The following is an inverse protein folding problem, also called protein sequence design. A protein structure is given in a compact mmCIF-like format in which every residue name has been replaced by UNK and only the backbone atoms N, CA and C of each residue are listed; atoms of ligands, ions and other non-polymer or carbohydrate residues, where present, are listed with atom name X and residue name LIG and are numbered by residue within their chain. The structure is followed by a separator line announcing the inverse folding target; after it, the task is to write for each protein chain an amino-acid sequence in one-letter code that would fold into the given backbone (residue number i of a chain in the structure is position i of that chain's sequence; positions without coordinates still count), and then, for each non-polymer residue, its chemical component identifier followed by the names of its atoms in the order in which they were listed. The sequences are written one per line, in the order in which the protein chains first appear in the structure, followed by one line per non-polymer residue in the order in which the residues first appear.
data_IF_534782009547
#
_entry.id   IF_534782009547
#
_cell.length_a   1.000
_cell.length_b   1.000
_cell.length_c   1.000
_cell.angle_alpha   90.00
_cell.angle_beta   90.00
_cell.angle_gamma   90.00
#
_symmetry.space_group_name_H-M   'P 1'
#
loop_
_entity.id
_entity.type
_entity.pdbx_description
1 polymer ?
#
# COMPACT_ATOMS: atom_id res chain seq x y z
N UNK A 1 3.24 15.25 54.51
CA UNK A 1 4.39 14.49 53.32
C UNK A 1 4.13 13.28 53.48
N UNK A 2 3.95 12.21 52.81
CA UNK A 2 3.68 10.87 52.95
C UNK A 2 5.17 10.40 52.11
N UNK A 3 5.81 9.82 52.92
CA UNK A 3 6.94 9.30 52.01
C UNK A 3 6.38 7.88 51.82
N UNK A 4 6.26 7.51 50.82
CA UNK A 4 5.72 5.86 50.03
C UNK A 4 7.49 5.60 49.87
N UNK A 5 7.94 5.01 50.92
CA UNK A 5 9.09 4.29 50.76
C UNK A 5 8.99 2.64 50.31
N UNK A 6 10.11 2.58 49.12
CA UNK A 6 9.95 1.36 48.48
C UNK A 6 9.32 -0.22 49.39
N UNK A 7 8.73 -0.50 48.51
CA UNK A 7 7.59 -1.55 49.14
C UNK A 7 8.84 -2.69 49.02
N UNK A 8 9.98 -3.24 49.53
CA UNK A 8 10.28 -4.55 49.19
C UNK A 8 9.51 -5.98 49.53
N UNK A 9 8.94 -6.69 48.99
CA UNK A 9 7.93 -7.18 48.90
C UNK A 9 9.15 -8.94 49.60
N UNK A 10 8.70 -9.80 50.17
CA UNK A 10 9.72 -10.51 50.94
C UNK A 10 10.22 -11.64 49.64
N UNK A 11 11.31 -11.73 50.22
CA UNK A 11 12.32 -13.18 49.83
C UNK A 11 12.03 -14.09 48.48
N UNK A 12 11.43 -13.01 47.37
CA UNK A 12 11.46 -13.85 45.88
C UNK A 12 11.56 -13.06 44.72
N UNK A 13 11.67 -12.12 45.33
CA UNK A 13 11.96 -11.27 43.92
C UNK A 13 13.15 -10.99 43.01
N UNK A 14 12.83 -11.70 41.85
CA UNK A 14 14.10 -12.34 40.80
C UNK A 14 14.70 -11.24 40.37
N UNK A 15 16.15 -11.03 40.53
CA UNK A 15 16.92 -9.97 40.51
C UNK A 15 16.53 -9.25 39.32
N UNK A 16 15.71 -9.24 38.60
CA UNK A 16 15.02 -8.36 37.12
C UNK A 16 14.29 -7.04 37.90
N UNK A 17 14.24 -6.74 38.79
CA UNK A 17 13.40 -5.44 39.26
C UNK A 17 14.24 -4.16 39.42
N UNK A 18 15.46 -4.49 39.29
CA UNK A 18 15.99 -3.01 39.07
C UNK A 18 15.48 -1.74 37.76
N UNK A 19 14.54 -2.95 36.96
CA UNK A 19 13.48 -2.07 35.54
C UNK A 19 12.19 -1.79 35.34
N UNK A 20 11.74 -1.63 36.57
CA UNK A 20 10.47 -1.85 36.54
C UNK A 20 9.57 -0.67 37.02
N UNK A 21 9.57 0.03 35.87
CA UNK A 21 8.37 1.44 35.71
C UNK A 21 7.60 1.27 36.49
N UNK A 22 7.23 2.83 37.24
CA UNK A 22 6.38 2.49 38.51
C UNK A 22 6.15 3.72 38.74
N UNK A 23 4.62 4.01 38.62
CA UNK A 23 3.92 5.51 39.50
C UNK A 23 3.00 5.24 40.40
N UNK A 24 2.57 5.97 41.04
CA UNK A 24 1.61 6.22 41.95
C UNK A 24 0.69 7.24 41.44
N UNK A 25 -0.99 7.09 41.49
CA UNK A 25 -1.92 7.73 41.74
C UNK A 25 -2.49 7.94 42.42
N UNK A 26 -2.41 8.79 43.62
CA UNK A 26 -3.35 9.42 44.63
C UNK A 26 -4.87 10.29 44.56
N UNK A 27 -5.65 9.44 45.07
CA UNK A 27 -7.03 10.04 45.41
C UNK A 27 -7.88 10.17 46.94
N UNK A 28 -8.06 11.73 47.18
CA UNK A 28 -8.92 11.76 48.28
C UNK A 28 -10.59 11.38 48.07
N UNK A 29 -10.44 10.06 48.89
CA UNK A 29 -11.99 10.12 48.81
C UNK A 29 -12.39 10.79 50.42
N UNK A 30 -13.44 11.27 50.59
CA UNK A 30 -13.88 11.78 51.66
C UNK A 30 -15.71 10.85 51.83
N UNK A 31 -15.59 10.04 53.12
CA UNK A 31 -16.63 9.06 53.15
C UNK A 31 -17.47 10.35 53.91
N UNK A 32 -18.47 10.70 53.24
CA UNK A 32 -19.64 11.02 53.54
C UNK A 32 -20.74 10.53 54.42
N UNK A 33 -20.43 9.45 54.60
CA UNK A 33 -21.73 8.63 55.61
C UNK A 33 -20.61 9.10 57.23
N UNK A 34 -19.47 8.44 57.28
CA UNK A 34 -18.45 8.72 58.59
C UNK A 34 -17.63 9.88 58.77
N UNK A 35 -18.48 11.28 59.04
CA UNK A 35 -18.00 12.75 59.14
C UNK A 35 -16.56 12.80 59.05
N UNK A 36 -15.97 11.90 60.02
CA UNK A 36 -14.15 11.73 60.74
C UNK A 36 -13.57 10.99 59.50
N UNK A 37 -13.90 10.36 58.34
CA UNK A 37 -13.03 9.62 57.67
C UNK A 37 -12.28 10.21 56.14
N UNK A 38 -11.16 10.81 56.56
CA UNK A 38 -10.81 11.27 55.41
C UNK A 38 -9.66 9.88 54.93
N UNK A 39 -10.26 9.43 53.65
CA UNK A 39 -8.83 8.43 52.94
C UNK A 39 -8.42 8.89 51.91
N UNK A 40 -7.08 8.80 51.85
CA UNK A 40 -6.04 8.64 50.51
C UNK A 40 -6.51 7.15 50.05
N UNK A 41 -6.86 7.21 48.58
CA UNK A 41 -6.82 5.79 47.79
C UNK A 41 -5.50 5.97 46.96
N UNK A 42 -3.93 5.47 47.67
CA UNK A 42 -2.89 5.05 46.77
C UNK A 42 -3.08 3.70 46.16
N UNK A 43 -3.30 4.00 44.83
CA UNK A 43 -3.48 3.30 43.50
C UNK A 43 -1.70 3.13 43.15
N UNK A 44 -0.94 2.12 43.12
CA UNK A 44 0.28 1.78 43.03
C UNK A 44 0.47 1.16 41.79
N UNK A 45 0.96 1.91 40.72
CA UNK A 45 0.58 0.97 39.49
C UNK A 45 2.23 0.85 38.93
N UNK A 46 2.38 -0.77 38.77
CA UNK A 46 3.86 -1.01 38.44
C UNK A 46 3.81 -2.04 36.91
N UNK A 47 4.56 -1.63 36.13
CA UNK A 47 4.49 -2.47 34.94
C UNK A 47 5.78 -2.66 33.91
N UNK A 48 6.13 -3.69 33.29
CA UNK A 48 6.89 -4.28 32.34
C UNK A 48 6.10 -4.37 31.38
N UNK A 49 6.42 -3.96 30.03
CA UNK A 49 6.33 -3.81 28.63
C UNK A 49 4.75 -4.97 28.47
N UNK A 50 4.46 -5.44 28.84
CA UNK A 50 2.92 -6.41 28.64
C UNK A 50 2.02 -6.44 29.98
N UNK A 51 2.53 -6.09 31.12
CA UNK A 51 2.03 -6.66 32.64
C UNK A 51 1.64 -5.44 33.29
N UNK A 52 0.21 -5.10 33.65
CA UNK A 52 0.17 -3.77 34.60
C UNK A 52 -0.04 -4.59 35.91
N UNK A 53 0.38 -3.99 37.36
CA UNK A 53 -0.38 -4.75 38.42
C UNK A 53 -0.56 -3.02 39.20
N UNK A 54 -1.73 -3.32 39.75
CA UNK A 54 -2.68 -2.16 40.20
C UNK A 54 -2.31 -2.69 42.25
N UNK A 55 -1.60 -1.91 42.67
CA UNK A 55 -1.94 -2.56 44.56
C UNK A 55 -2.92 -1.32 44.63
N UNK A 56 -3.87 -0.83 45.69
CA UNK A 56 -4.65 -0.10 45.96
C UNK A 56 -4.14 -0.36 47.80
N UNK A 57 -3.76 1.18 47.77
CA UNK A 57 -3.27 1.27 49.52
C UNK A 57 -4.30 2.31 49.72
N UNK A 58 -4.89 2.13 51.22
CA UNK A 58 -6.13 2.98 51.78
C UNK A 58 -5.15 3.32 52.36
N UNK A 59 -5.07 5.07 52.88
CA UNK A 59 -5.01 5.74 54.35
C UNK A 59 -6.01 5.95 54.81
N UNK A 60 -6.50 5.50 56.37
CA UNK A 60 -7.58 6.26 56.35
C UNK A 60 -7.24 7.10 57.98
N UNK A 61 -7.65 8.14 57.14
CA UNK A 61 -6.95 9.10 59.03
C UNK A 61 -8.45 9.19 59.31
N UNK A 62 -8.15 9.07 61.12
CA UNK A 62 -8.68 9.01 61.84
C UNK A 62 -8.71 10.13 62.74
N UNK A 63 -9.15 11.25 62.33
CA UNK A 63 -9.42 13.35 62.98
C UNK A 63 -9.28 12.79 64.46
N UNK A 64 -9.87 12.18 65.13
CA UNK A 64 -9.99 12.47 66.58
C UNK A 64 -8.26 11.97 67.05
N UNK A 65 -7.66 10.88 66.42
CA UNK A 65 -6.45 10.52 67.05
C UNK A 65 -5.40 10.98 66.21
N UNK A 66 -5.59 11.91 64.82
CA UNK A 66 -4.34 12.07 64.19
C UNK A 66 -3.64 10.86 63.82
N UNK A 67 -3.93 9.80 63.78
CA UNK A 67 -3.04 8.68 63.47
C UNK A 67 -3.81 7.89 61.86
N UNK A 68 -2.52 7.45 61.22
CA UNK A 68 -2.75 6.44 59.62
C UNK A 68 -3.08 5.35 60.68
N UNK A 69 -4.00 4.92 59.87
CA UNK A 69 -3.79 3.29 59.91
C UNK A 69 -3.87 2.87 58.94
N UNK A 70 -3.31 1.52 58.57
CA UNK A 70 -2.55 0.72 57.71
C UNK A 70 -4.04 0.23 57.06
N UNK A 71 -4.35 0.90 56.01
CA UNK A 71 -5.38 0.08 55.10
C UNK A 71 -4.99 -1.30 54.35
N UNK A 72 -6.18 -2.16 54.49
CA UNK A 72 -6.50 -3.25 53.43
C UNK A 72 -5.09 -2.96 52.20
N UNK A 73 -4.75 -3.60 51.89
CA UNK A 73 -4.47 -4.51 50.63
C UNK A 73 -5.67 -5.07 49.25
N UNK A 74 -6.09 -4.29 48.83
CA UNK A 74 -7.53 -4.65 48.11
C UNK A 74 -6.71 -5.01 46.13
N UNK A 75 -6.72 -6.07 46.15
CA UNK A 75 -6.14 -6.44 44.64
C UNK A 75 -7.09 -6.11 43.63
N UNK A 76 -6.96 -5.06 43.06
CA UNK A 76 -8.36 -4.58 42.11
C UNK A 76 -8.14 -4.72 40.71
N UNK A 77 -8.66 -6.24 40.10
CA UNK A 77 -8.26 -6.92 39.30
C UNK A 77 -10.05 -5.87 38.48
N UNK A 78 -9.67 -4.85 37.78
CA UNK A 78 -10.42 -3.75 37.09
C UNK A 78 -11.63 -3.15 37.29
N UNK A 79 -11.27 -1.95 38.04
CA UNK A 79 -12.08 -0.80 38.33
C UNK A 79 -12.56 -0.28 36.78
N UNK A 80 -13.81 -0.39 36.82
CA UNK A 80 -14.29 0.19 35.43
C UNK A 80 -14.27 1.63 35.64
N UNK A 81 -13.77 2.62 35.64
CA UNK A 81 -13.47 4.02 35.31
C UNK A 81 -15.34 4.66 35.14
N UNK A 82 -15.92 5.59 35.20
CA UNK A 82 -17.48 5.90 35.33
C UNK A 82 -17.33 6.10 33.58
N UNK A 83 -18.80 5.08 32.89
CA UNK A 83 -18.67 4.38 31.38
C UNK A 83 -19.11 6.11 30.88
N UNK A 84 -19.98 6.38 31.38
CA UNK A 84 -20.59 7.82 30.72
C UNK A 84 -20.07 8.79 30.75
N UNK A 85 -19.41 8.92 31.28
CA UNK A 85 -18.22 10.32 31.32
C UNK A 85 -17.14 10.40 29.93
N UNK A 86 -16.86 8.82 29.96
CA UNK A 86 -15.84 8.43 29.19
C UNK A 86 -16.42 8.80 27.81
N UNK A 87 -17.31 7.88 27.34
CA UNK A 87 -18.03 8.26 26.31
C UNK A 87 -18.34 9.44 26.02
N UNK A 88 -18.93 10.44 26.54
CA UNK A 88 -19.28 12.09 26.21
C UNK A 88 -17.77 12.73 26.12
N UNK A 89 -16.85 12.04 26.23
CA UNK A 89 -15.50 12.63 26.56
C UNK A 89 -15.02 12.36 25.20
N UNK A 90 -15.37 11.00 24.39
CA UNK A 90 -15.22 10.38 23.11
C UNK A 90 -15.63 11.38 22.30
N UNK A 91 -16.54 11.46 22.16
CA UNK A 91 -17.55 12.44 21.16
C UNK A 91 -17.09 13.51 21.27
N UNK A 92 -16.88 14.27 22.12
CA UNK A 92 -15.75 15.56 22.29
C UNK A 92 -14.75 15.36 21.38
N UNK A 93 -13.89 14.46 21.23
CA UNK A 93 -12.35 13.96 20.79
C UNK A 93 -13.05 13.59 19.13
N UNK A 94 -14.19 12.76 18.96
CA UNK A 94 -14.52 12.71 17.55
C UNK A 94 -14.29 14.17 16.80
N UNK A 95 -15.38 14.94 17.56
CA UNK A 95 -15.55 16.59 17.24
C UNK A 95 -13.63 17.54 16.29
N UNK A 96 -13.20 17.05 17.04
CA UNK A 96 -12.12 17.42 17.08
C UNK A 96 -10.95 17.01 15.69
N UNK A 97 -11.63 15.48 15.35
CA UNK A 97 -10.49 14.72 14.18
C UNK A 97 -10.54 15.95 12.89
N UNK A 98 -10.07 15.98 11.97
CA UNK A 98 -9.59 16.85 11.33
C UNK A 98 -9.87 15.83 9.92
N UNK A 99 -10.21 16.32 9.07
CA UNK A 99 -10.56 15.72 7.52
C UNK A 99 -9.24 15.04 7.34
N UNK A 100 -9.33 13.72 6.67
CA UNK A 100 -8.42 13.59 6.10
C UNK A 100 -7.16 14.48 4.94
N UNK A 101 -5.94 14.79 5.39
CA UNK A 101 -5.23 15.53 4.27
C UNK A 101 -4.26 14.89 3.64
N UNK A 102 -4.76 14.91 2.06
CA UNK A 102 -4.31 14.43 1.06
C UNK A 102 -3.55 15.91 0.45
N UNK A 103 -2.32 15.42 -0.37
CA UNK A 103 -1.35 15.93 -0.99
C UNK A 103 -1.15 15.15 -2.51
N UNK A 104 -0.99 16.23 -3.25
CA UNK A 104 -0.40 15.14 -4.16
C UNK A 104 -1.13 14.38 -5.53
N UNK A 105 -0.68 14.10 -6.72
CA UNK A 105 -1.65 13.37 -7.30
C UNK A 105 -2.22 12.29 -7.29
N UNK A 106 -3.25 11.47 -7.40
CA UNK A 106 -3.79 10.25 -7.47
C UNK A 106 -3.51 9.38 -8.54
N UNK A 107 -3.56 8.08 -8.55
CA UNK A 107 -4.20 7.23 -9.16
C UNK A 107 -5.54 6.66 -10.08
N UNK A 108 -5.92 6.97 -11.25
CA UNK A 108 -7.15 7.07 -11.31
C UNK A 108 -7.30 5.45 -11.93
N UNK A 109 -7.91 4.44 -11.64
CA UNK A 109 -8.05 3.42 -12.12
C UNK A 109 -9.67 3.67 -12.47
N UNK A 110 -9.26 3.53 -14.11
CA UNK A 110 -10.50 3.64 -15.40
C UNK A 110 -10.46 2.02 -15.73
N UNK A 111 -11.36 1.38 -15.66
CA UNK A 111 -11.87 0.00 -16.37
C UNK A 111 -12.56 0.16 -17.48
N UNK A 112 -12.07 1.06 -18.38
CA UNK A 112 -12.97 1.11 -19.68
C UNK A 112 -12.16 0.29 -20.28
N UNK A 113 -13.07 -0.95 -20.59
CA UNK A 113 -12.72 -2.01 -21.86
C UNK A 113 -12.35 -0.65 -22.91
N UNK A 114 -10.60 -1.06 -23.58
CA UNK A 114 -10.65 0.30 -24.96
C UNK A 114 -10.57 -0.82 -26.02
N UNK A 115 -11.46 -0.90 -27.03
CA UNK A 115 -11.87 -1.61 -27.67
C UNK A 115 -11.03 -1.09 -28.84
N UNK A 116 -10.16 -1.62 -29.15
CA UNK A 116 -9.16 -1.66 -29.80
C UNK A 116 -10.18 -1.69 -31.21
N UNK A 117 -9.90 -0.49 -32.09
CA UNK A 117 -10.33 -0.16 -33.19
C UNK A 117 -9.67 0.55 -34.21
N UNK A 118 -8.90 0.26 -35.34
CA UNK A 118 -8.60 0.37 -36.65
C UNK A 118 -7.27 -0.51 -37.27
N UNK A 119 -7.48 -1.27 -38.30
CA UNK A 119 -6.42 -1.88 -38.73
C UNK A 119 -6.62 -1.12 -39.92
N UNK A 120 -5.94 -0.26 -40.61
CA UNK A 120 -5.20 0.24 -41.55
C UNK A 120 -4.13 -0.31 -42.72
N UNK A 121 -4.09 -1.09 -43.14
CA UNK A 121 -3.19 -1.46 -44.61
C UNK A 121 -2.85 -0.08 -45.76
N UNK A 122 -1.97 0.57 -45.40
CA UNK A 122 -1.69 1.49 -46.51
C UNK A 122 -0.30 1.03 -47.65
N UNK A 123 -0.03 1.18 -48.77
CA UNK A 123 0.89 1.01 -49.22
C UNK A 123 1.21 0.44 -50.82
N UNK A 124 1.73 0.16 -51.68
CA UNK A 124 1.69 -0.56 -52.68
C UNK A 124 2.28 -1.80 -53.12
N UNK A 125 3.23 -2.36 -51.67
CA UNK A 125 3.31 -3.29 -52.06
C UNK A 125 2.76 -4.90 -52.50
N UNK A 126 3.33 -5.89 -52.75
CA UNK A 126 3.28 -7.03 -53.10
C UNK A 126 2.70 -7.89 -51.94
N UNK A 127 3.33 -7.23 -50.90
CA UNK A 127 3.05 -7.97 -49.56
C UNK A 127 1.53 -7.38 -48.88
N UNK A 128 0.90 -8.31 -48.65
CA UNK A 128 -0.53 -7.47 -47.57
C UNK A 128 -0.20 -8.03 -46.05
N UNK A 129 -0.11 -7.59 -45.40
CA UNK A 129 -0.42 -7.49 -43.84
C UNK A 129 -1.94 -7.44 -43.29
N UNK A 130 -2.27 -8.07 -42.59
CA UNK A 130 -3.71 -7.97 -42.03
C UNK A 130 -3.67 -9.18 -40.77
N UNK A 131 -4.74 -8.87 -39.96
CA UNK A 131 -4.59 -8.64 -38.13
C UNK A 131 -5.77 -8.88 -37.96
N UNK A 132 -6.69 -9.91 -37.74
CA UNK A 132 -7.93 -10.04 -36.95
C UNK A 132 -8.06 -10.08 -35.75
N UNK A 133 -6.63 -10.71 -35.06
CA UNK A 133 -6.69 -10.68 -33.67
C UNK A 133 -5.37 -10.38 -33.50
N UNK A 134 -4.89 -9.30 -33.86
CA UNK A 134 -3.52 -8.53 -33.28
C UNK A 134 -3.53 -8.17 -31.82
N UNK A 135 -2.47 -8.98 -31.07
CA UNK A 135 -2.15 -8.56 -29.84
C UNK A 135 -1.41 -7.46 -29.51
N UNK A 136 -0.83 -6.49 -28.72
CA UNK A 136 0.43 -5.50 -28.86
C UNK A 136 0.60 -5.92 -27.23
N UNK A 137 1.58 -6.01 -26.66
CA UNK A 137 1.97 -6.53 -25.31
C UNK A 137 3.48 -5.72 -25.25
N UNK A 138 3.56 -5.14 -23.94
CA UNK A 138 4.57 -4.39 -23.90
C UNK A 138 5.54 -5.26 -22.20
N UNK A 139 6.72 -5.42 -22.47
CA UNK A 139 7.45 -5.38 -21.63
C UNK A 139 8.57 -4.46 -20.88
N UNK A 140 8.74 -3.90 -19.96
CA UNK A 140 9.80 -3.15 -19.57
C UNK A 140 11.45 -4.07 -18.85
N UNK A 141 12.45 -3.71 -19.89
CA UNK A 141 13.80 -4.14 -19.05
C UNK A 141 13.45 -4.28 -17.48
N UNK A 142 14.70 -5.18 -16.64
CA UNK A 142 14.22 -5.34 -15.29
C UNK A 142 15.03 -4.28 -14.27
N UNK A 143 16.43 -3.14 -14.93
CA UNK A 143 16.50 -2.27 -14.23
C UNK A 143 16.64 -0.99 -15.26
N UNK A 144 17.23 0.23 -14.94
CA UNK A 144 17.40 1.60 -15.82
C UNK A 144 19.06 1.39 -15.66
N UNK A 145 19.24 1.77 -17.32
CA UNK A 145 20.87 2.12 -16.74
C UNK A 145 20.91 3.37 -17.67
N UNK A 146 22.01 4.33 -16.75
CA UNK A 146 21.84 5.67 -16.94
C UNK A 146 20.86 6.47 -16.80
N UNK A 147 19.92 6.20 -15.76
CA UNK A 147 18.58 6.63 -16.14
C UNK A 147 17.38 6.40 -16.99
N UNK A 148 17.83 5.17 -18.34
CA UNK A 148 17.03 4.86 -19.21
C UNK A 148 17.26 3.11 -19.35
N UNK A 149 16.11 2.80 -20.08
CA UNK A 149 15.75 1.59 -20.44
C UNK A 149 15.07 1.26 -21.41
N UNK A 150 14.65 -0.31 -22.10
CA UNK A 150 14.03 -0.29 -22.92
C UNK A 150 12.95 -1.04 -22.72
N UNK A 151 11.60 -0.74 -22.95
CA UNK A 151 10.19 -0.76 -23.66
C UNK A 151 10.30 -1.52 -24.84
N UNK A 152 9.85 -2.75 -24.40
CA UNK A 152 10.14 -3.52 -26.06
C UNK A 152 8.21 -3.90 -26.06
N UNK A 153 7.70 -4.05 -27.13
CA UNK A 153 6.54 -4.03 -27.71
C UNK A 153 7.02 -5.25 -28.40
N UNK A 154 5.50 -6.37 -28.07
CA UNK A 154 5.27 -7.61 -29.28
C UNK A 154 4.19 -7.61 -29.61
N UNK A 155 3.86 -7.33 -31.23
CA UNK A 155 2.97 -7.48 -31.96
C UNK A 155 2.65 -9.15 -32.24
N UNK A 156 1.87 -9.40 -32.20
CA UNK A 156 1.94 -10.97 -32.04
C UNK A 156 0.43 -10.96 -33.41
N UNK A 157 0.61 -12.57 -34.28
CA UNK A 157 -0.84 -12.34 -35.05
C UNK A 157 -0.54 -11.56 -36.21
N UNK A 158 0.39 -11.53 -36.74
CA UNK A 158 0.19 -10.33 -37.81
C UNK A 158 0.20 -11.33 -39.03
N UNK A 159 -0.38 -11.11 -40.06
CA UNK A 159 -0.72 -12.31 -41.14
C UNK A 159 -0.03 -11.77 -42.35
N UNK A 160 0.92 -12.30 -43.29
CA UNK A 160 1.61 -12.06 -43.83
C UNK A 160 1.28 -12.80 -45.42
N UNK A 161 1.07 -11.97 -46.43
CA UNK A 161 -0.10 -12.93 -47.88
C UNK A 161 0.89 -11.63 -48.67
N UNK A 162 0.91 -13.13 -49.84
CA UNK A 162 1.07 -12.26 -51.36
C UNK A 162 -0.03 -11.52 -51.91
N UNK A 163 -0.24 -10.43 -52.59
CA UNK A 163 -1.43 -9.71 -53.54
C UNK A 163 -1.62 -10.64 -54.24
N UNK A 164 -2.86 -11.10 -54.48
CA UNK A 164 -3.35 -11.72 -55.62
C UNK A 164 -3.21 -11.77 -56.88
N UNK A 165 -2.69 -10.45 -57.07
CA UNK A 165 -2.58 -9.99 -58.51
C UNK A 165 -0.73 -10.50 -59.11
N UNK A 166 0.39 -11.17 -58.07
CA UNK A 166 1.31 -10.89 -58.26
C UNK A 166 1.85 -12.63 -58.56
N UNK A 167 0.69 -13.85 -58.00
CA UNK A 167 1.11 -15.45 -58.20
C UNK A 167 2.87 -15.50 -59.19
N UNK A 168 2.99 -15.05 -59.53
CA UNK A 168 4.41 -15.64 -60.48
C UNK A 168 5.52 -14.96 -59.97
N UNK A 169 5.41 -13.63 -59.21
CA UNK A 169 6.78 -13.67 -58.50
C UNK A 169 7.06 -13.94 -57.56
N UNK A 170 8.41 -14.15 -57.31
CA UNK A 170 8.83 -14.47 -55.90
C UNK A 170 8.30 -13.57 -54.97
N UNK A 171 8.12 -13.03 -53.90
CA UNK A 171 8.02 -12.41 -52.94
C UNK A 171 8.90 -12.12 -52.02
N UNK A 172 9.37 -11.56 -51.32
CA UNK A 172 9.89 -11.68 -50.24
C UNK A 172 10.31 -10.18 -49.23
N UNK A 173 9.81 -10.79 -47.77
CA UNK A 173 10.03 -9.14 -47.04
C UNK A 173 11.30 -8.99 -46.79
N UNK A 174 12.12 -7.94 -47.63
CA UNK A 174 13.46 -7.55 -47.30
C UNK A 174 13.97 -6.62 -46.01
N UNK A 175 13.12 -5.80 -46.03
CA UNK A 175 12.67 -4.76 -44.31
C UNK A 175 11.85 -4.81 -43.65
N UNK A 176 12.07 -4.99 -42.49
CA UNK A 176 11.37 -4.63 -41.40
C UNK A 176 11.14 -3.49 -40.67
N UNK A 177 10.40 -2.73 -40.50
CA UNK A 177 10.59 -1.28 -39.35
C UNK A 177 9.81 -0.96 -38.86
N UNK A 178 9.48 -0.55 -37.54
CA UNK A 178 8.79 0.18 -36.50
C UNK A 178 8.98 1.55 -36.02
N UNK A 179 8.22 2.03 -36.55
CA UNK A 179 7.64 3.73 -35.95
C UNK A 179 6.20 3.67 -35.02
N UNK A 180 6.71 4.65 -33.99
CA UNK A 180 5.55 5.30 -33.24
C UNK A 180 5.08 6.73 -33.12
N UNK A 181 4.09 6.91 -32.65
CA UNK A 181 3.48 8.42 -32.87
C UNK A 181 3.71 8.72 -31.61
N UNK A 182 4.68 9.82 -31.40
CA UNK A 182 4.73 10.51 -30.76
C UNK A 182 4.08 12.60 -30.62
N UNK A 183 3.53 13.23 -29.92
CA UNK A 183 3.09 14.02 -30.06
C UNK A 183 2.91 14.27 -31.53
N UNK A 184 2.04 13.63 -32.47
CA UNK A 184 1.52 13.55 -33.71
C UNK A 184 2.44 13.03 -34.74
N UNK A 185 4.11 12.80 -34.12
CA UNK A 185 5.44 12.96 -35.09
C UNK A 185 5.87 11.65 -35.30
N UNK A 186 5.86 10.53 -36.23
CA UNK A 186 6.55 9.39 -36.53
C UNK A 186 8.01 9.36 -35.80
N UNK A 187 8.67 8.43 -34.86
CA UNK A 187 10.12 7.91 -34.20
C UNK A 187 9.74 6.52 -34.50
N UNK A 188 11.33 6.26 -35.00
CA UNK A 188 11.85 4.99 -35.17
C UNK A 188 12.09 4.37 -33.67
N UNK A 189 11.49 2.91 -34.07
CA UNK A 189 11.63 1.98 -32.96
C UNK A 189 13.26 1.07 -32.83
N UNK A 190 13.74 0.93 -31.90
CA UNK A 190 15.28 -0.14 -32.17
C UNK A 190 14.69 -1.19 -32.01
N UNK A 191 15.77 -2.40 -31.71
CA UNK A 191 15.76 -3.43 -32.04
C UNK A 191 14.43 -4.68 -32.79
N UNK A 192 14.37 -3.95 -33.47
CA UNK A 192 13.18 -4.12 -34.64
C UNK A 192 13.80 -5.84 -35.29
N UNK A 193 12.96 -6.87 -34.73
CA UNK A 193 13.25 -8.66 -34.99
C UNK A 193 11.92 -8.95 -35.34
N UNK A 194 11.90 -10.12 -36.10
CA UNK A 194 10.60 -10.74 -36.27
C UNK A 194 10.76 -12.28 -35.76
N UNK A 195 9.61 -13.01 -35.42
CA UNK A 195 10.03 -14.33 -35.73
C UNK A 195 8.42 -15.00 -35.40
N UNK A 196 8.66 -16.04 -36.63
CA UNK A 196 7.24 -16.84 -36.66
C UNK A 196 6.30 -17.47 -35.47
N UNK A 197 4.95 -17.08 -35.70
CA UNK A 197 4.14 -17.09 -34.41
C UNK A 197 4.11 -18.61 -34.08
N UNK A 198 4.95 -18.66 -32.77
CA UNK A 198 4.48 -20.26 -32.47
C UNK A 198 3.43 -20.15 -31.44
N UNK A 199 2.65 -21.44 -31.24
CA UNK A 199 1.17 -21.55 -30.54
C UNK A 199 2.05 -21.87 -28.84
N UNK A 200 3.03 -22.22 -28.86
CA UNK A 200 3.67 -22.22 -27.35
C UNK A 200 4.17 -20.89 -26.94
N UNK A 201 4.46 -21.08 -25.42
CA UNK A 201 5.26 -19.64 -24.57
C UNK A 201 6.53 -19.82 -25.14
N UNK A 202 7.32 -20.56 -25.89
CA UNK A 202 8.30 -20.73 -26.16
C UNK A 202 9.17 -19.35 -26.57
N UNK A 203 10.48 -19.85 -26.40
CA UNK A 203 11.33 -18.67 -26.42
C UNK A 203 11.65 -18.56 -28.11
N UNK A 204 11.00 -16.86 -28.76
CA UNK A 204 10.92 -16.59 -30.05
C UNK A 204 12.27 -16.68 -30.42
N UNK A 205 12.77 -17.44 -31.58
CA UNK A 205 14.13 -17.16 -32.29
C UNK A 205 14.46 -15.78 -32.81
N UNK A 206 14.26 -14.90 -32.31
CA UNK A 206 14.14 -13.43 -33.01
C UNK A 206 15.25 -13.49 -34.26
N UNK A 207 14.66 -12.49 -34.73
CA UNK A 207 15.68 -12.35 -36.02
C UNK A 207 15.73 -11.06 -37.01
N UNK A 208 17.06 -10.70 -36.57
CA UNK A 208 17.37 -9.43 -37.46
C UNK A 208 17.74 -9.45 -38.33
N UNK A 209 17.73 -9.13 -39.57
CA UNK A 209 17.83 -8.48 -41.25
C UNK A 209 17.81 -10.06 -41.30
N UNK A 210 17.05 -10.77 -41.38
CA UNK A 210 16.55 -11.64 -42.59
C UNK A 210 15.47 -11.55 -43.66
N UNK A 211 16.18 -11.92 -44.74
CA UNK A 211 14.98 -11.99 -46.06
C UNK A 211 14.00 -12.82 -45.52
N UNK A 212 12.77 -12.73 -45.55
CA UNK A 212 12.02 -13.58 -45.20
C UNK A 212 10.86 -13.92 -46.59
N UNK A 213 10.93 -15.26 -47.40
CA UNK A 213 10.48 -15.56 -49.06
C UNK A 213 8.90 -15.74 -48.58
N UNK A 214 7.90 -15.56 -49.29
CA UNK A 214 6.48 -16.02 -48.85
C UNK A 214 6.26 -17.04 -49.78
N UNK A 215 5.71 -17.78 -49.77
CA UNK A 215 5.68 -19.28 -51.23
C UNK A 215 4.24 -18.71 -51.32
N UNK A 216 3.68 -19.04 -52.49
CA UNK A 216 2.25 -18.57 -53.02
C UNK A 216 1.70 -18.71 -52.40
N UNK A 217 0.34 -18.96 -52.02
CA UNK A 217 -0.93 -19.04 -51.76
C UNK A 217 -0.36 -19.57 -49.92
N UNK A 218 0.25 -19.27 -49.41
CA UNK A 218 0.28 -19.51 -47.73
C UNK A 218 0.17 -18.34 -47.28
N UNK A 219 -0.15 -18.67 -45.81
CA UNK A 219 -0.04 -16.91 -45.05
C UNK A 219 0.95 -17.67 -43.79
N UNK A 220 1.54 -16.24 -43.70
CA UNK A 220 3.06 -16.57 -42.56
C UNK A 220 2.12 -15.66 -41.51
N UNK A 221 1.75 -16.18 -40.35
CA UNK A 221 1.53 -15.48 -38.99
C UNK A 221 3.01 -15.23 -38.41
N UNK A 222 3.44 -13.94 -38.08
CA UNK A 222 4.41 -13.38 -37.75
C UNK A 222 3.96 -12.51 -36.19
N UNK A 223 5.31 -12.54 -35.42
CA UNK A 223 5.43 -11.66 -34.14
C UNK A 223 6.77 -10.47 -34.74
N UNK A 224 6.10 -9.06 -34.91
CA UNK A 224 7.23 -8.31 -34.60
C UNK A 224 7.72 -8.03 -32.99
N UNK A 225 8.80 -7.34 -32.47
CA UNK A 225 9.47 -7.09 -31.80
C UNK A 225 10.36 -5.67 -32.13
N UNK A 226 9.67 -4.87 -31.17
CA UNK A 226 10.48 -3.65 -31.48
C UNK A 226 10.66 -3.16 -29.55
N UNK A 227 11.44 -1.57 -29.55
CA UNK A 227 11.80 -1.39 -28.44
C UNK A 227 11.99 0.15 -29.03
N UNK A 228 11.20 0.50 -27.16
CA UNK A 228 11.57 2.00 -27.24
C UNK A 228 12.40 2.59 -26.03
N UNK A 229 13.34 3.19 -26.40
CA UNK A 229 14.21 3.81 -25.11
C UNK A 229 13.45 4.74 -24.84
N UNK A 230 13.13 4.80 -23.30
CA UNK A 230 12.68 5.35 -22.43
C UNK A 230 13.72 6.25 -21.47
N UNK A 231 13.30 7.17 -20.81
CA UNK A 231 14.56 7.99 -19.35
C UNK A 231 13.27 7.42 -18.23
N UNK A 232 13.88 7.07 -17.12
CA UNK A 232 13.56 6.67 -15.68
C UNK A 232 13.30 5.21 -15.05
N UNK A 233 12.44 4.70 -14.36
CA UNK A 233 13.03 4.07 -14.26
C UNK A 233 11.47 2.50 -15.08
N UNK A 234 11.93 1.36 -14.79
CA UNK A 234 10.99 0.56 -15.41
C UNK A 234 9.99 0.04 -14.00
N UNK A 235 9.17 -0.29 -14.43
CA UNK A 235 8.08 -1.37 -13.17
C UNK A 235 9.15 -2.32 -12.00
N UNK A 236 8.95 -1.88 -10.70
CA UNK A 236 9.25 -2.89 -9.93
C UNK A 236 9.04 -4.08 -9.81
N UNK A 237 8.24 -4.69 -10.43
CA UNK A 237 7.59 -6.05 -10.20
C UNK A 237 7.22 -6.26 -12.20
N UNK A 238 6.60 -7.89 -12.13
CA UNK A 238 6.56 -8.58 -13.49
C UNK A 238 5.53 -7.73 -13.64
N UNK A 239 4.77 -7.28 -13.21
CA UNK A 239 3.08 -6.72 -13.45
C UNK A 239 3.20 -5.36 -14.03
N UNK A 240 4.12 -4.52 -13.16
CA UNK A 240 4.02 -3.06 -13.58
C UNK A 240 4.84 -3.14 -14.75
N UNK A 241 6.13 -3.75 -14.88
CA UNK A 241 6.96 -3.75 -16.17
C UNK A 241 6.51 -4.86 -17.54
N UNK A 242 4.82 -5.00 -17.25
CA UNK A 242 4.21 -5.76 -18.37
C UNK A 242 3.37 -4.48 -19.48
N UNK A 243 4.08 -3.45 -19.21
CA UNK A 243 3.52 -2.02 -19.80
C UNK A 243 3.72 -1.35 -20.51
N UNK A 244 3.71 -0.39 -21.22
CA UNK A 244 3.97 0.66 -22.28
C UNK A 244 4.30 1.86 -20.58
N UNK A 245 5.32 2.37 -20.84
CA UNK A 245 6.37 3.63 -19.56
C UNK A 245 4.99 4.71 -19.81
N UNK A 246 5.28 5.61 -18.48
CA UNK A 246 3.60 6.61 -18.52
C UNK A 246 4.30 7.68 -19.50
N UNK A 247 5.58 7.82 -19.68
CA UNK A 247 6.09 9.10 -20.39
C UNK A 247 5.58 8.71 -22.13
N UNK A 248 5.30 7.47 -22.53
CA UNK A 248 4.45 7.08 -23.55
C UNK A 248 3.07 7.44 -24.01
N UNK A 249 2.75 8.31 -25.10
CA UNK A 249 1.29 8.13 -25.50
C UNK A 249 0.29 6.92 -25.60
N UNK A 250 -0.75 6.87 -25.10
CA UNK A 250 -1.44 6.28 -24.62
C UNK A 250 -2.87 6.46 -25.04
N UNK A 251 -3.72 5.88 -26.17
CA UNK A 251 -3.01 4.75 -26.74
C UNK A 251 -1.64 4.78 -27.67
N UNK A 252 -0.85 4.07 -27.48
CA UNK A 252 0.38 3.79 -28.65
C UNK A 252 0.26 3.89 -29.63
N UNK A 253 0.87 4.30 -30.50
CA UNK A 253 0.50 3.76 -31.81
C UNK A 253 2.20 3.40 -32.69
N UNK A 254 1.59 2.18 -33.06
CA UNK A 254 2.99 1.12 -33.97
C UNK A 254 2.39 1.42 -34.95
N UNK A 255 3.35 1.94 -35.76
CA UNK A 255 2.93 1.65 -37.51
C UNK A 255 4.59 0.28 -37.75
N UNK A 256 4.20 -0.25 -38.15
CA UNK A 256 4.80 -1.69 -38.99
C UNK A 256 5.17 -1.34 -40.38
N UNK A 257 6.12 -1.01 -40.97
CA UNK A 257 6.64 -0.90 -42.62
C UNK A 257 7.13 -2.21 -42.88
N UNK A 258 6.87 -2.40 -44.30
CA UNK A 258 7.48 -3.75 -44.66
C UNK A 258 8.57 -3.09 -46.20
N UNK A 259 9.35 -3.31 -46.23
CA UNK A 259 9.78 -2.94 -47.95
C UNK A 259 9.84 -5.01 -48.29
N UNK A 260 9.47 -4.72 -49.45
CA UNK A 260 9.51 -5.65 -50.70
C UNK A 260 10.66 -5.89 -51.21
N UNK A 261 11.33 -6.70 -52.09
CA UNK A 261 11.97 -7.46 -52.79
C UNK A 261 12.31 -6.22 -53.80
N UNK A 262 11.20 -5.66 -54.50
CA UNK A 262 10.83 -4.63 -55.51
C UNK A 262 11.19 -3.23 -54.82
N UNK A 263 11.68 -3.16 -53.90
CA UNK A 263 11.46 -1.85 -52.72
C UNK A 263 10.27 -1.12 -52.39
N UNK A 264 8.96 -1.82 -52.47
CA UNK A 264 7.88 -1.54 -52.73
C UNK A 264 7.69 -1.59 -51.35
N UNK A 265 7.13 0.03 -50.26
CA UNK A 265 6.76 -0.19 -49.14
C UNK A 265 5.67 -0.59 -48.80
N UNK A 266 4.74 -1.18 -47.50
CA UNK A 266 3.55 -1.40 -47.30
C UNK A 266 3.67 -1.33 -45.67
N UNK A 267 2.11 -0.63 -44.83
CA UNK A 267 2.67 -0.17 -43.77
C UNK A 267 1.27 -0.60 -42.90
N UNK A 268 1.39 -1.14 -41.96
CA UNK A 268 0.26 -1.72 -41.11
C UNK A 268 0.30 -0.90 -39.84
N UNK A 269 -1.12 0.11 -39.19
CA UNK A 269 -1.02 0.78 -38.32
C UNK A 269 -1.38 -0.45 -37.07
N UNK A 270 -1.22 -0.37 -35.63
CA UNK A 270 -1.67 -0.63 -34.84
C UNK A 270 -1.52 -0.01 -33.43
N UNK A 271 -2.69 0.28 -32.30
CA UNK A 271 -2.47 0.65 -31.36
C UNK A 271 -2.43 -0.31 -29.88
N UNK A 272 -1.55 0.03 -29.21
CA UNK A 272 -1.01 -0.65 -27.63
C UNK A 272 -1.93 0.11 -26.91
N UNK A 273 -2.51 -0.31 -26.08
CA UNK A 273 -3.25 0.18 -24.70
C UNK A 273 -2.47 -0.70 -23.68
N UNK A 274 -2.35 0.37 -22.50
CA UNK A 274 -2.01 -0.82 -21.49
C UNK A 274 -3.22 -0.99 -20.45
N UNK A 275 -3.43 -2.13 -20.00
CA UNK A 275 -4.36 -2.58 -18.79
C UNK A 275 -4.35 -1.70 -17.80
N UNK A 276 -5.68 -1.67 -17.18
CA UNK A 276 -5.84 -1.21 -15.93
C UNK A 276 -4.58 -1.25 -14.95
N UNK A 277 -4.44 -0.73 -14.35
CA UNK A 277 -3.01 -1.26 -13.07
C UNK A 277 -3.81 -1.66 -12.04
N UNK A 278 -3.24 -2.96 -11.57
CA UNK A 278 -3.77 -3.73 -10.44
C UNK A 278 -3.60 -3.03 -9.55
N UNK A 279 -4.06 -2.39 -8.62
CA UNK A 279 -3.86 -1.14 -7.98
C UNK A 279 -4.88 -1.75 -6.57
N UNK A 280 -4.63 -2.46 -5.67
CA UNK A 280 -5.39 -2.46 -4.16
C UNK A 280 -6.03 -1.04 -4.11
N UNK A 281 -7.65 -1.42 -3.99
CA UNK A 281 -8.60 -0.38 -3.50
C UNK A 281 -9.45 -0.90 -2.40
N UNK A 282 -10.16 0.11 -1.61
CA UNK A 282 -11.10 0.05 -0.07
C UNK A 282 -11.70 -1.15 -0.65
N UNK A 283 -12.40 -1.07 -2.37
CA UNK A 283 -13.41 -1.90 -2.66
C UNK A 283 -13.06 -3.96 -2.80
N UNK A 284 -11.51 -3.31 -3.86
CA UNK A 284 -11.03 -4.66 -4.04
C UNK A 284 -10.48 -5.19 -2.77
N UNK A 285 -9.73 -4.65 -1.53
CA UNK A 285 -9.72 -5.54 -0.20
C UNK A 285 -10.58 -5.91 0.42
N UNK A 286 -11.61 -5.29 0.82
CA UNK A 286 -13.19 -5.86 1.29
C UNK A 286 -13.54 -6.86 0.66
N UNK A 287 -13.54 -7.08 -0.69
CA UNK A 287 -13.78 -8.52 -1.15
C UNK A 287 -12.94 -9.44 -0.92
N UNK A 288 -11.55 -9.34 -0.80
CA UNK A 288 -10.92 -10.05 -0.84
C UNK A 288 -10.53 -11.17 0.75
N UNK A 289 -10.87 -9.99 1.93
CA UNK A 289 -10.57 -10.46 3.07
C UNK A 289 -11.35 -10.73 4.08
N UNK A 290 -13.16 -10.93 3.42
CA UNK A 290 -14.03 -10.65 4.03
C UNK A 290 -13.99 -10.01 5.30
N UNK A 291 -13.65 -8.41 5.25
CA UNK A 291 -13.45 -7.69 6.45
C UNK A 291 -14.84 -7.14 6.69
N UNK A 292 -15.71 -7.31 8.16
CA UNK A 292 -17.38 -7.15 8.34
C UNK A 292 -17.14 -5.32 8.73
N UNK A 293 -15.71 -5.14 9.51
CA UNK A 293 -15.60 -4.11 10.45
C UNK A 293 -14.47 -3.17 10.11
N UNK A 294 -14.52 -2.74 8.79
CA UNK A 294 -13.15 -1.83 8.71
C UNK A 294 -13.90 -0.50 8.65
N UNK A 295 -12.83 -0.06 10.10
CA UNK A 295 -12.76 1.36 10.57
C UNK A 295 -11.86 2.04 9.63
N UNK A 296 -10.58 1.99 8.97
CA UNK A 296 -10.33 3.38 7.70
C UNK A 296 -9.46 1.94 6.60
N UNK A 297 -9.49 2.89 5.60
CA UNK A 297 -8.72 2.50 4.85
C UNK A 297 -7.48 3.93 4.35
N UNK A 298 -5.99 3.91 4.45
CA UNK A 298 -5.70 4.98 4.51
C UNK A 298 -4.82 4.94 3.26
N UNK A 299 -4.09 5.69 2.29
CA UNK A 299 -3.33 5.38 1.22
C UNK A 299 -2.57 6.66 0.66
N UNK A 300 -1.68 6.02 -0.15
CA UNK A 300 -0.84 7.47 -0.37
C UNK A 300 -0.46 6.61 -1.85
N UNK A 301 -0.61 7.80 -2.76
CA UNK A 301 -0.46 7.28 -4.44
C UNK A 301 1.08 7.55 -4.59
N UNK A 302 1.82 6.84 -5.27
CA UNK A 302 3.54 6.61 -5.97
C UNK A 302 3.19 6.62 -7.59
N UNK A 303 2.79 7.88 -8.16
CA UNK A 303 2.60 8.35 -9.20
C UNK A 303 3.91 8.30 -9.92
N UNK A 304 4.86 7.99 -9.99
CA UNK A 304 5.91 7.64 -10.41
C UNK A 304 6.47 6.28 -10.76
N UNK A 305 5.80 5.29 -10.06
CA UNK A 305 6.30 3.92 -9.73
C UNK A 305 4.68 2.93 -10.24
N UNK A 306 3.26 4.01 -10.51
CA UNK A 306 2.23 3.48 -10.37
C UNK A 306 2.04 2.37 -9.02
N UNK A 307 2.15 2.88 -8.06
CA UNK A 307 2.19 2.06 -6.70
C UNK A 307 1.41 2.44 -6.24
N UNK A 308 0.36 1.84 -5.19
CA UNK A 308 -0.07 2.45 -3.97
C UNK A 308 0.07 1.76 -2.72
N UNK A 309 0.73 2.89 -1.66
CA UNK A 309 0.75 2.42 -0.51
C UNK A 309 -0.50 2.61 0.56
N UNK A 310 -0.75 1.50 1.33
CA UNK A 310 -2.04 1.63 2.00
C UNK A 310 -1.51 1.17 3.76
N UNK A 311 -2.59 1.38 4.81
CA UNK A 311 -2.85 0.75 5.75
C UNK A 311 -4.14 0.86 6.29
N UNK A 312 -4.75 -0.62 6.31
CA UNK A 312 -6.13 -1.23 6.75
C UNK A 312 -6.16 -1.15 7.84
N UNK A 313 -7.15 -0.62 8.80
CA UNK A 313 -7.56 -0.75 10.38
C UNK A 313 -8.79 -1.45 10.05
N UNK A 314 -9.71 -2.33 10.98
CA UNK A 314 -10.61 -2.95 10.75
C UNK A 314 -10.58 -3.69 12.17
N UNK A 315 -11.70 -4.28 12.82
CA UNK A 315 -12.15 -5.49 13.97
C UNK A 315 -11.93 -6.63 13.42
N UNK A 316 -11.64 -7.83 14.06
CA UNK A 316 -11.37 -9.48 13.82
C UNK A 316 -12.44 -9.55 13.93
N UNK A 317 -13.39 -10.26 13.06
CA UNK A 317 -14.94 -10.43 13.41
C UNK A 317 -15.51 -11.32 14.63
N UNK A 318 -14.45 -12.41 15.18
CA UNK A 318 -14.53 -13.52 15.93
C UNK A 318 -14.03 -13.01 17.66
N UNK A 319 -12.87 -11.92 17.28
CA UNK A 319 -11.80 -11.99 18.52
C UNK A 319 -11.94 -10.70 19.32
N UNK A 320 -13.11 -9.84 18.22
CA UNK A 320 -12.48 -8.58 18.28
C UNK A 320 -11.05 -7.95 18.49
N UNK A 321 -10.05 -8.14 18.23
CA UNK A 321 -9.26 -7.56 17.88
C UNK A 321 -8.82 -6.51 17.08
N UNK A 322 -8.12 -5.67 17.20
CA UNK A 322 -8.33 -4.58 16.03
C UNK A 322 -6.85 -4.96 15.49
N UNK A 323 -6.90 -5.05 14.22
CA UNK A 323 -6.34 -5.04 13.41
C UNK A 323 -5.75 -4.33 12.37
N UNK A 324 -3.98 -3.38 12.10
CA UNK A 324 -3.77 -2.66 11.50
C UNK A 324 -2.66 -3.56 10.10
N UNK A 325 -2.95 -3.15 9.32
CA UNK A 325 -2.17 -4.45 8.27
C UNK A 325 -1.73 -3.24 7.21
N UNK A 326 -0.89 -3.31 6.84
CA UNK A 326 -0.06 -2.64 5.62
C UNK A 326 0.10 -3.26 4.82
N UNK A 327 0.43 -2.21 3.18
CA UNK A 327 0.64 -2.97 1.70
C UNK A 327 1.78 -3.66 1.69
N UNK A 328 2.35 -3.99 2.49
CA UNK A 328 4.10 -4.61 2.49
C UNK A 328 3.78 -5.93 3.33
N UNK A 329 2.51 -6.57 3.76
CA UNK A 329 2.34 -7.72 4.10
C UNK A 329 2.17 -7.74 5.48
N UNK A 330 2.86 -6.98 6.56
CA UNK A 330 2.99 -6.44 7.82
C UNK A 330 1.74 -6.32 8.27
N UNK A 331 1.16 -6.89 9.64
CA UNK A 331 -0.16 -6.99 10.21
C UNK A 331 0.59 -7.02 11.95
N UNK A 332 -0.34 -5.68 12.75
CA UNK A 332 -0.16 -6.06 14.08
C UNK A 332 -1.66 -6.29 14.33
N UNK A 333 -1.47 -7.01 15.39
CA UNK A 333 -3.16 -7.49 16.09
C UNK A 333 -2.90 -6.81 17.84
N UNK A 334 -4.20 -5.92 17.76
CA UNK A 334 -3.98 -5.26 19.00
C UNK A 334 -5.35 -5.59 20.25
N UNK A 335 -5.05 -6.03 20.98
CA UNK A 335 -5.67 -6.56 22.36
C UNK A 335 -6.18 -5.38 23.38
N UNK A 336 -7.19 -5.85 24.15
CA UNK A 336 -7.08 -4.40 25.10
C UNK A 336 -6.08 -4.50 26.65
N UNK A 337 -5.59 -5.37 26.14
CA UNK A 337 -4.01 -5.84 26.92
C UNK A 337 -2.72 -4.57 26.22
N UNK A 338 -2.46 -4.84 25.18
CA UNK A 338 -1.87 -4.30 24.51
C UNK A 338 -2.32 -2.58 24.56
N UNK A 339 -3.60 -2.34 24.49
CA UNK A 339 -3.95 -0.95 24.46
C UNK A 339 -3.77 -0.26 26.23
N UNK A 340 -3.77 -1.16 27.09
CA UNK A 340 -3.70 -0.44 28.54
C UNK A 340 -1.73 -0.45 28.49
N UNK A 341 -0.82 -1.29 28.26
CA UNK A 341 0.04 -0.83 28.19
C UNK A 341 0.31 0.20 27.36
N UNK A 342 -0.36 0.54 26.18
CA UNK A 342 -0.18 2.05 25.62
C UNK A 342 0.01 3.04 26.62
N UNK A 343 -1.58 3.32 27.05
CA UNK A 343 -1.98 3.93 28.06
C UNK A 343 -1.49 4.06 29.34
N UNK A 344 -0.59 3.54 29.95
CA UNK A 344 0.45 3.44 31.09
C UNK A 344 1.45 3.84 30.56
N UNK A 345 2.35 3.65 29.24
CA UNK A 345 3.37 4.46 29.00
C UNK A 345 2.97 6.46 28.84
N UNK A 346 1.61 6.33 28.29
CA UNK A 346 1.41 7.85 28.04
C UNK A 346 1.24 8.59 29.19
N UNK A 347 0.66 8.07 30.09
CA UNK A 347 0.30 8.65 31.02
C UNK A 347 1.59 9.12 32.72
N UNK A 348 2.61 7.55 32.14
CA UNK A 348 3.93 7.86 33.30
C UNK A 348 4.91 8.80 32.17
N UNK A 349 4.87 9.06 31.08
CA UNK A 349 5.52 10.21 30.27
C UNK A 349 4.91 11.42 30.22
N UNK A 350 3.43 11.70 30.50
CA UNK A 350 2.58 12.61 30.29
C UNK A 350 2.39 13.28 29.33
N UNK A 351 2.72 12.15 28.17
CA UNK A 351 2.22 12.66 26.47
C UNK A 351 1.13 12.82 26.43
N UNK A 352 0.55 13.51 25.35
CA UNK A 352 -0.84 12.91 24.56
C UNK A 352 -0.70 12.33 23.20
N UNK A 353 0.91 12.25 22.51
CA UNK A 353 1.05 11.39 21.72
C UNK A 353 2.01 10.85 21.83
N UNK A 354 2.59 9.29 21.13
CA UNK A 354 2.90 8.15 21.23
C UNK A 354 3.67 7.78 19.36
N UNK A 355 4.67 7.69 19.26
CA UNK A 355 5.17 7.42 17.83
C UNK A 355 5.31 5.78 18.21
N UNK A 356 4.71 4.99 17.26
CA UNK A 356 4.79 3.68 17.33
C UNK A 356 5.94 2.73 16.43
N UNK A 357 6.56 2.67 16.81
CA UNK A 357 8.52 2.39 16.22
C UNK A 357 8.41 1.19 15.70
N UNK A 358 7.59 0.35 16.46
CA UNK A 358 7.64 -1.24 15.21
C UNK A 358 6.54 -0.99 14.08
N UNK A 359 5.53 -0.12 14.30
CA UNK A 359 4.87 0.32 12.87
C UNK A 359 5.38 1.10 11.94
N UNK A 360 6.30 2.12 12.07
CA UNK A 360 7.02 3.23 11.77
C UNK A 360 8.05 2.14 10.73
N UNK A 361 8.41 2.69 9.09
CA UNK A 361 9.04 2.35 8.26
C UNK A 361 9.16 3.79 7.26
N UNK A 362 11.09 3.65 7.27
CA UNK A 362 11.28 5.07 6.54
C UNK A 362 12.22 4.21 5.32
N UNK A 363 11.87 4.50 3.98
CA UNK A 363 12.56 4.15 2.92
C UNK A 363 13.02 5.89 2.16
N UNK A 364 13.71 5.54 1.40
CA UNK A 364 14.33 6.30 0.31
C UNK A 364 13.09 7.08 -0.05
N UNK A 365 12.23 6.21 -0.51
CA UNK A 365 11.10 6.50 -1.56
C UNK A 365 9.44 6.62 -0.70
N UNK A 366 9.80 5.92 0.16
CA UNK A 366 7.89 5.59 0.78
C UNK A 366 8.43 5.49 2.86
N UNK A 367 7.81 6.62 3.39
CA UNK A 367 7.61 6.84 5.04
C UNK A 367 5.94 6.78 5.17
N UNK A 368 5.75 5.55 6.18
CA UNK A 368 5.04 5.45 7.29
C UNK A 368 5.25 5.54 8.45
N UNK A 369 4.32 6.45 9.12
CA UNK A 369 4.48 6.96 10.75
C UNK A 369 3.26 6.74 11.14
N UNK A 370 3.29 5.78 12.02
CA UNK A 370 1.60 5.91 13.15
C UNK A 370 2.09 6.47 14.71
N UNK A 371 1.17 6.84 15.14
CA UNK A 371 0.96 7.90 16.21
C UNK A 371 -0.29 7.31 17.14
N UNK A 372 0.23 6.58 18.22
CA UNK A 372 -1.21 6.58 19.23
C UNK A 372 -1.57 7.89 19.63
N UNK A 373 -2.77 8.03 19.94
CA UNK A 373 -3.74 9.33 20.06
C UNK A 373 -3.96 9.13 21.82
N UNK A 374 -3.89 9.75 22.71
CA UNK A 374 -4.16 10.15 23.88
C UNK A 374 -4.77 11.01 24.50
N UNK A 375 -5.75 11.08 25.35
CA UNK A 375 -6.57 12.17 25.94
C UNK A 375 -5.69 12.99 26.53
N UNK A 376 -6.01 13.94 26.90
CA UNK A 376 -4.45 15.49 28.23
C UNK A 376 -5.44 14.79 29.42
N UNK A 377 -6.53 14.36 29.72
CA UNK A 377 -7.06 14.73 30.97
C UNK A 377 -6.89 12.94 31.51
N UNK A 378 -7.30 11.95 30.91
CA UNK A 378 -7.70 11.00 31.33
C UNK A 378 -6.72 9.76 30.68
N UNK A 379 -6.13 10.27 29.81
CA UNK A 379 -4.66 9.39 29.35
C UNK A 379 -5.37 8.05 28.45
N UNK A 380 -6.64 7.95 28.26
CA UNK A 380 -7.09 7.15 27.24
C UNK A 380 -6.78 7.07 26.09
N UNK A 381 -6.96 5.95 25.14
CA UNK A 381 -6.23 5.65 24.06
C UNK A 381 -6.90 6.28 23.38
N UNK A 382 -7.49 7.09 22.45
CA UNK A 382 -8.82 7.36 21.47
C UNK A 382 -8.68 7.20 20.23
N UNK A 383 -7.37 7.22 19.33
CA UNK A 383 -7.17 7.27 18.17
C UNK A 383 -5.72 7.11 17.95
N UNK A 384 -5.29 6.73 16.25
CA UNK A 384 -4.42 6.91 15.30
C UNK A 384 -4.04 7.69 14.64
N UNK A 385 -2.51 8.36 14.12
CA UNK A 385 -2.42 9.45 13.43
C UNK A 385 -1.92 8.01 12.17
N UNK A 386 -2.16 7.92 10.95
CA UNK A 386 -1.24 7.45 10.00
C UNK A 386 -0.73 8.44 9.17
N UNK A 387 0.13 8.77 9.32
CA UNK A 387 0.76 9.43 7.94
C UNK A 387 1.45 8.26 7.22
N UNK A 388 1.14 8.62 5.64
CA UNK A 388 1.57 7.80 4.56
C UNK A 388 2.02 8.88 3.58
N UNK A 389 3.64 8.34 3.15
CA UNK A 389 4.44 9.87 2.38
C UNK A 389 5.12 8.77 1.15
N UNK A 390 4.69 8.69 -0.15
CA UNK A 390 5.73 8.48 -1.11
C UNK A 390 6.40 9.41 -1.54
N UNK A 391 7.18 9.20 -3.23
CA UNK A 391 7.92 10.21 -3.77
C UNK A 391 7.03 11.00 -4.15
N UNK A 392 5.72 11.08 -4.36
CA UNK A 392 4.63 12.12 -5.71
C UNK A 392 3.79 12.34 -4.37
N UNK A 393 3.29 11.74 -2.89
CA UNK A 393 1.88 12.06 -2.66
C UNK A 393 2.29 11.72 -1.35
N UNK A 394 1.28 12.40 -0.40
CA UNK A 394 1.00 12.25 1.05
C UNK A 394 0.37 12.59 1.40
N UNK A 395 -0.62 11.17 2.48
CA UNK A 395 -1.74 11.07 3.34
C UNK A 395 -1.55 11.56 4.87
N UNK A 396 -2.28 12.49 5.69
CA UNK A 396 -2.09 11.86 6.75
C UNK A 396 -4.08 12.41 7.62
N UNK A 397 -4.27 11.26 8.25
CA UNK A 397 -5.20 10.91 8.76
C UNK A 397 -5.43 10.48 10.19
N UNK A 398 -6.71 10.91 10.81
CA UNK A 398 -6.61 11.03 12.12
C UNK A 398 -8.12 9.80 12.29
N UNK A 399 -7.64 8.70 12.79
CA UNK A 399 -8.69 7.14 12.55
C UNK A 399 -9.19 7.15 14.01
N UNK A 400 -10.26 7.28 14.81
CA UNK A 400 -11.07 6.74 15.70
C UNK A 400 -11.00 5.66 16.09
N UNK A 401 -10.74 5.04 17.28
CA UNK A 401 -10.91 3.75 17.62
C UNK A 401 -11.68 2.95 18.40
N UNK A 402 -12.15 2.25 17.62
CA UNK A 402 -13.82 1.53 18.56
C UNK A 402 -13.33 1.24 19.95
N UNK A 403 -12.77 1.55 20.65
CA UNK A 403 -11.70 1.12 21.88
C UNK A 403 -12.38 0.09 22.84
N UNK A 404 -13.71 0.75 22.82
CA UNK A 404 -14.97 0.13 23.86
C UNK A 404 -15.39 -1.57 23.08
N UNK A 405 -14.90 -1.67 21.54
CA UNK A 405 -15.48 -3.03 21.06
C UNK A 405 -14.30 -4.40 21.54
N UNK A 406 -13.06 -3.36 21.63
CA UNK A 406 -11.85 -4.45 21.19
C UNK A 406 -11.50 -5.20 22.55
N UNK A 407 -11.46 -6.64 22.83
CA UNK A 407 -11.55 -7.34 23.50
C UNK A 407 -9.97 -7.94 24.00
#
# INVERSE_FOLDING_TARGET
TILIGRIDNDDNVDENTEKLKWFVESKWVYDQQNETLLSIVSSVKTGYEQQIWTKKICFSLNEQQMKIMKGETVHLSGQEENDDNIQARLEELKSKITVPKREGPEIIINNSELKLRKYECEGDSLVRMTGNNITVTANQDSYARDGKFKNYFFIKQIIFSKKPLAVDKPISVAQVSVQYQDHQTWKECQDVAIAPTTNTHEDYSFYSDTILNLKPDTLMSLTVRASIVVNGNPGRDRSARQRAHKSLPQPLKLKINVVDNLGETCSLIVEQCNSPLNIETKESYLKKLDIPDLIAFVYADDCDRDERIFTVIYLEKDVQHLIIRFSYGTYFTWEKKYMKTLEFNAKQNSTTELELDSMNKTSESDEWKTTALFDSETSLLYGLRIQLKTKTSKTEETILLPVDKIK
#
